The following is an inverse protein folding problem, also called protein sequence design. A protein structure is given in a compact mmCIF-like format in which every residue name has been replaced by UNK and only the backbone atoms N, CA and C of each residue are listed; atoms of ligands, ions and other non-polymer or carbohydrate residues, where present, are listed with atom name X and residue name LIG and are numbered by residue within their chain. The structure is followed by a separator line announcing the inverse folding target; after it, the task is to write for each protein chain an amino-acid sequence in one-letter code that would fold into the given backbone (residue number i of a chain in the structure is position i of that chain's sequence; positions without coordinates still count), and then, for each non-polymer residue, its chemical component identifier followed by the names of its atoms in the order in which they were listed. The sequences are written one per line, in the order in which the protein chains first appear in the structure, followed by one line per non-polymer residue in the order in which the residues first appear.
data_IF_699589618413
#
_entry.id   IF_699589618413
#
_cell.length_a   1.000
_cell.length_b   1.000
_cell.length_c   1.000
_cell.angle_alpha   90.00
_cell.angle_beta   90.00
_cell.angle_gamma   90.00
#
_symmetry.space_group_name_H-M   'P 1'
#
loop_
_entity.id
_entity.type
_entity.pdbx_description
1 polymer ?
#
# COMPACT_ATOMS: atom_id res chain seq x y z
N UNK A 1 19.49 -8.50 0.19
CA UNK A 1 18.72 -7.47 1.52
C UNK A 1 19.90 -6.78 2.79
N UNK A 2 20.51 -5.89 2.21
CA UNK A 2 21.55 -5.26 3.28
C UNK A 2 20.94 -4.72 3.79
N UNK A 3 20.03 -4.79 5.37
CA UNK A 3 19.72 -4.02 6.07
C UNK A 3 20.95 -3.29 6.99
N UNK A 4 22.06 -2.21 6.26
CA UNK A 4 23.24 -1.37 6.84
C UNK A 4 22.45 -0.38 8.06
N UNK A 5 22.68 -0.93 9.06
CA UNK A 5 22.44 -0.15 10.34
C UNK A 5 23.46 0.71 10.51
N UNK A 6 23.34 1.86 9.31
CA UNK A 6 23.76 2.93 9.67
C UNK A 6 23.31 3.48 11.25
N UNK A 7 24.81 4.04 11.60
CA UNK A 7 25.04 4.50 12.87
C UNK A 7 23.97 5.13 13.66
N UNK A 8 23.75 5.29 15.16
CA UNK A 8 22.70 5.74 15.79
C UNK A 8 22.11 7.21 14.84
N UNK A 9 20.26 7.28 14.40
CA UNK A 9 20.43 8.23 13.92
C UNK A 9 20.61 9.73 14.60
N UNK A 10 20.86 10.83 13.47
CA UNK A 10 20.74 11.87 14.29
C UNK A 10 19.53 12.70 14.67
N UNK A 11 19.50 13.07 15.69
CA UNK A 11 17.82 13.98 16.23
C UNK A 11 17.09 14.20 15.36
N UNK A 12 17.75 15.14 14.18
CA UNK A 12 16.90 15.86 12.98
C UNK A 12 16.20 14.56 12.14
N UNK A 13 16.91 13.56 11.65
CA UNK A 13 16.52 12.72 11.36
C UNK A 13 15.13 11.99 11.79
N UNK A 14 15.08 11.65 13.42
CA UNK A 14 14.47 11.32 14.16
C UNK A 14 12.88 12.24 14.01
N UNK A 15 13.60 13.40 14.64
CA UNK A 15 12.21 14.77 14.72
C UNK A 15 11.76 15.08 12.91
N UNK A 16 12.83 14.47 11.82
CA UNK A 16 11.57 14.15 10.36
C UNK A 16 10.98 12.66 10.39
N UNK A 17 11.30 12.06 10.94
CA UNK A 17 10.58 10.70 10.54
C UNK A 17 9.16 11.04 11.27
N UNK A 18 9.63 11.22 12.68
CA UNK A 18 8.23 11.60 13.07
C UNK A 18 7.29 12.76 12.74
N UNK A 19 7.59 13.66 12.46
CA UNK A 19 7.40 14.43 11.66
C UNK A 19 6.26 14.41 10.43
N UNK A 20 6.49 13.34 9.62
CA UNK A 20 6.57 12.61 8.40
C UNK A 20 5.29 11.87 8.58
N UNK A 21 4.89 11.14 9.71
CA UNK A 21 3.78 10.42 10.89
C UNK A 21 2.56 10.98 10.90
N UNK A 22 3.15 12.51 11.37
CA UNK A 22 1.94 13.59 11.81
C UNK A 22 1.42 14.65 10.80
N UNK A 23 1.89 14.15 9.67
CA UNK A 23 2.04 14.77 8.03
C UNK A 23 2.19 16.41 8.53
N UNK A 24 3.63 17.11 9.67
CA UNK A 24 3.63 18.27 10.04
C UNK A 24 5.10 18.74 9.07
N UNK A 25 5.56 18.44 7.86
CA UNK A 25 6.45 18.13 6.86
C UNK A 25 6.25 19.15 5.98
N UNK A 26 7.26 20.31 5.69
CA UNK A 26 6.37 21.29 4.39
C UNK A 26 6.49 20.21 3.10
N UNK A 27 5.54 20.48 1.93
CA UNK A 27 5.33 19.54 0.86
C UNK A 27 7.10 19.88 0.29
N UNK A 28 7.86 21.30 0.10
CA UNK A 28 8.61 21.74 -0.46
C UNK A 28 9.91 20.77 -0.03
N UNK A 29 9.39 20.03 1.53
CA UNK A 29 11.30 19.12 1.50
C UNK A 29 10.62 17.78 1.35
N UNK A 30 9.13 17.85 0.41
CA UNK A 30 9.12 16.11 0.11
C UNK A 30 8.59 16.18 -1.33
N UNK A 31 8.49 16.77 -2.09
CA UNK A 31 8.44 16.82 -3.50
C UNK A 31 10.02 17.42 -4.49
N UNK A 32 10.31 15.65 -4.98
CA UNK A 32 11.54 15.77 -5.89
C UNK A 32 11.62 15.61 -7.22
N UNK A 33 11.97 16.08 -8.26
CA UNK A 33 11.96 16.25 -9.67
C UNK A 33 12.62 14.71 -10.12
N UNK A 34 13.12 13.98 -9.44
CA UNK A 34 13.54 12.99 -9.85
C UNK A 34 13.83 11.92 -9.14
N UNK A 35 12.68 10.49 -9.65
CA UNK A 35 12.54 9.13 -8.87
C UNK A 35 13.72 8.96 -8.01
N UNK A 36 15.03 8.94 -8.75
CA UNK A 36 16.25 8.15 -7.67
C UNK A 36 16.33 8.90 -6.62
N UNK A 37 15.91 10.65 -6.53
CA UNK A 37 16.19 11.43 -5.01
C UNK A 37 15.04 10.88 -4.05
N UNK A 38 14.12 10.20 -4.44
CA UNK A 38 12.60 9.77 -3.81
C UNK A 38 13.28 8.50 -2.75
N UNK A 39 13.40 8.90 -1.56
CA UNK A 39 13.82 8.45 -0.34
C UNK A 39 12.84 7.17 -0.17
N UNK A 40 13.33 5.96 0.00
CA UNK A 40 12.39 4.83 0.58
C UNK A 40 11.44 4.77 1.44
N UNK A 41 10.78 5.13 1.63
CA UNK A 41 10.02 5.93 2.61
C UNK A 41 8.98 4.38 3.15
N UNK A 42 9.34 3.14 2.58
CA UNK A 42 9.35 1.81 3.33
C UNK A 42 9.97 1.68 4.16
N UNK A 43 11.33 1.69 4.03
CA UNK A 43 12.51 1.41 4.93
C UNK A 43 12.33 2.70 6.01
N UNK A 44 11.70 3.60 5.94
CA UNK A 44 12.41 5.09 6.59
C UNK A 44 11.09 4.75 7.76
N UNK A 45 9.76 3.89 7.30
CA UNK A 45 8.78 3.51 8.13
C UNK A 45 8.50 2.37 8.67
N UNK A 46 9.72 1.09 8.50
CA UNK A 46 10.01 0.11 9.13
C UNK A 46 9.92 0.54 10.86
N UNK A 47 11.10 0.94 10.98
CA UNK A 47 10.79 1.57 12.06
C UNK A 47 10.16 1.89 13.42
N UNK A 48 9.38 2.92 13.08
CA UNK A 48 8.18 2.97 13.88
C UNK A 48 6.82 2.62 13.87
N UNK A 49 6.99 1.49 13.00
CA UNK A 49 5.56 0.68 12.33
C UNK A 49 6.31 -0.15 13.84
N UNK A 50 7.66 -0.58 13.63
CA UNK A 50 7.93 -1.85 14.56
C UNK A 50 7.80 -1.36 16.48
N UNK A 51 8.24 -0.20 16.32
CA UNK A 51 8.38 0.46 17.52
C UNK A 51 6.61 0.71 18.47
N UNK A 52 5.91 1.37 17.40
CA UNK A 52 4.34 1.28 18.04
C UNK A 52 4.16 0.02 18.51
N UNK A 53 4.02 -0.91 17.41
CA UNK A 53 3.47 -2.29 17.41
C UNK A 53 3.96 -3.12 18.56
N UNK A 54 5.17 -2.84 19.32
CA UNK A 54 6.18 -3.55 20.04
C UNK A 54 5.80 -2.72 21.09
N UNK A 55 5.36 -1.27 21.15
CA UNK A 55 4.70 -0.04 22.57
C UNK A 55 3.14 -0.71 22.80
N UNK A 56 2.91 -1.22 21.89
CA UNK A 56 0.95 -1.68 22.14
C UNK A 56 0.91 -2.76 22.76
N UNK A 57 2.07 -3.64 22.60
CA UNK A 57 2.30 -4.91 22.97
C UNK A 57 2.96 -5.16 24.38
N UNK A 58 3.59 -3.71 24.69
CA UNK A 58 4.46 -3.72 25.83
C UNK A 58 2.94 -3.10 26.60
N UNK A 59 2.41 -2.26 26.18
CA UNK A 59 0.99 -1.69 27.49
C UNK A 59 0.00 -2.97 27.48
N UNK A 60 -0.45 -3.69 26.44
CA UNK A 60 -0.94 -4.74 26.51
C UNK A 60 -0.33 -5.94 27.21
N UNK A 61 0.51 -6.56 27.60
CA UNK A 61 1.22 -6.98 28.61
C UNK A 61 1.38 -6.00 30.33
N UNK A 62 1.71 -4.81 30.29
CA UNK A 62 1.53 -4.23 31.24
C UNK A 62 0.08 -4.00 32.27
N UNK A 63 -1.06 -3.91 31.04
CA UNK A 63 -2.01 -3.93 31.43
C UNK A 63 -2.87 -4.77 32.30
N UNK A 64 -3.32 -4.32 33.51
CA UNK A 64 -4.51 -5.30 34.63
C UNK A 64 -3.42 -6.85 34.72
N UNK A 65 -2.02 -6.61 35.08
CA UNK A 65 -1.03 -7.26 35.50
C UNK A 65 -1.26 -8.70 33.94
N UNK A 66 -1.25 -8.68 32.95
CA UNK A 66 -1.26 -9.62 32.03
C UNK A 66 -2.78 -10.07 31.56
N UNK A 67 -3.51 -8.89 32.42
CA UNK A 67 -4.87 -9.34 32.05
C UNK A 67 -5.20 -8.62 30.80
N UNK A 68 -4.75 -7.95 30.93
CA UNK A 68 -4.99 -7.53 29.08
C UNK A 68 -4.76 -7.99 27.92
N UNK A 69 -3.29 -8.55 28.05
CA UNK A 69 -3.31 -10.13 26.85
C UNK A 69 -4.48 -10.70 26.89
N UNK A 70 -4.88 -11.29 28.29
CA UNK A 70 -6.02 -12.21 28.20
C UNK A 70 -7.19 -11.95 27.99
N UNK A 71 -7.31 -10.85 28.46
CA UNK A 71 -8.54 -10.17 27.88
C UNK A 71 -8.93 -9.95 25.80
N UNK A 72 -7.72 -9.60 25.50
CA UNK A 72 -7.77 -9.26 24.46
C UNK A 72 -7.51 -10.94 23.48
N UNK A 73 -6.91 -12.06 24.13
CA UNK A 73 -6.79 -13.33 23.88
C UNK A 73 -8.43 -13.75 24.33
N UNK A 74 -8.45 -13.75 25.45
CA UNK A 74 -10.66 -13.83 25.78
C UNK A 74 -10.91 -13.68 24.28
N UNK A 75 -11.22 -12.31 24.03
CA UNK A 75 -12.46 -11.87 23.15
C UNK A 75 -12.20 -12.99 21.57
N UNK A 76 -10.82 -13.07 21.53
CA UNK A 76 -10.31 -13.55 20.08
C UNK A 76 -9.99 -15.30 20.10
N UNK A 77 -9.40 -15.63 21.09
CA UNK A 77 -8.91 -17.03 20.68
C UNK A 77 -9.95 -18.50 21.53
N UNK A 78 -11.16 -17.85 21.99
CA UNK A 78 -11.97 -18.90 22.66
C UNK A 78 -12.38 -20.07 21.13
N UNK A 79 -12.65 -19.50 19.91
CA UNK A 79 -12.77 -19.72 18.89
C UNK A 79 -11.68 -20.60 17.90
N UNK A 80 -10.13 -19.97 18.24
CA UNK A 80 -9.08 -20.47 17.05
C UNK A 80 -9.01 -21.74 17.27
N UNK A 81 -9.31 -22.20 15.99
CA UNK A 81 -8.70 -23.74 15.64
C UNK A 81 -7.73 -23.33 14.79
N UNK A 82 -6.73 -24.63 14.72
CA UNK A 82 -6.03 -24.63 13.59
C UNK A 82 -6.06 -24.43 12.13
N UNK A 83 -7.24 -25.02 11.77
CA UNK A 83 -7.46 -25.38 10.84
C UNK A 83 -8.46 -23.35 10.06
N UNK A 84 -8.51 -22.80 10.86
CA UNK A 84 -9.14 -21.34 10.86
C UNK A 84 -7.34 -20.44 10.31
N UNK A 85 -6.53 -20.70 11.31
CA UNK A 85 -5.43 -20.11 10.70
C UNK A 85 -4.87 -20.48 9.13
N UNK A 86 -4.83 -22.00 9.36
CA UNK A 86 -4.71 -22.39 7.70
C UNK A 86 -5.61 -22.05 6.68
N UNK A 87 -6.93 -21.57 6.63
CA UNK A 87 -7.90 -21.10 5.50
C UNK A 87 -7.16 -19.97 5.65
N UNK A 88 -7.09 -18.71 6.70
CA UNK A 88 -6.78 -17.67 6.83
C UNK A 88 -5.09 -17.31 6.23
N UNK A 89 -4.15 -18.16 6.37
CA UNK A 89 -3.27 -18.31 5.54
C UNK A 89 -3.22 -18.66 4.32
N UNK A 90 -4.10 -19.47 3.75
CA UNK A 90 -4.11 -20.12 2.83
C UNK A 90 -4.77 -18.75 1.55
N UNK A 91 -6.13 -17.95 2.19
CA UNK A 91 -6.95 -17.11 1.55
C UNK A 91 -5.86 -16.08 1.19
N UNK A 92 -4.78 -15.67 2.04
CA UNK A 92 -3.84 -13.93 2.18
C UNK A 92 -3.07 -14.83 1.00
N UNK A 93 -2.41 -16.07 1.42
CA UNK A 93 -1.49 -16.63 -0.17
C UNK A 93 -2.23 -16.89 -1.57
N UNK A 94 -3.19 -16.79 -1.66
CA UNK A 94 -4.44 -16.78 -2.46
C UNK A 94 -4.17 -15.75 -3.43
N UNK A 95 -5.22 -14.18 -2.42
CA UNK A 95 -4.96 -12.65 -2.88
C UNK A 95 -3.99 -12.69 -3.49
N UNK A 96 -2.46 -12.32 -2.55
CA UNK A 96 -0.99 -12.25 -3.00
C UNK A 96 -1.26 -12.71 -4.29
N UNK A 97 -1.26 -14.35 -4.50
CA UNK A 97 -0.61 -14.56 -5.72
C UNK A 97 -1.74 -14.30 -6.73
N UNK A 98 -2.60 -14.24 -6.93
CA UNK A 98 -3.61 -13.80 -7.84
C UNK A 98 -3.68 -12.21 -8.50
N UNK A 99 -3.69 -11.42 -7.37
CA UNK A 99 -3.36 -9.72 -7.14
C UNK A 99 -1.99 -9.87 -8.28
N UNK A 100 -0.91 -10.26 -7.71
CA UNK A 100 0.80 -10.40 -8.80
C UNK A 100 0.55 -10.93 -9.87
N UNK A 101 -0.37 -11.74 -10.51
CA UNK A 101 -1.32 -12.31 -11.55
C UNK A 101 -1.63 -11.17 -12.45
N UNK A 102 -2.74 -10.92 -11.95
CA UNK A 102 -2.87 -9.44 -12.55
C UNK A 102 -2.77 -8.55 -12.94
N UNK A 103 -1.26 -7.99 -11.74
CA UNK A 103 -1.02 -7.00 -11.82
C UNK A 103 0.38 -7.53 -12.74
N UNK A 104 0.80 -8.77 -13.01
CA UNK A 104 1.75 -8.87 -14.06
C UNK A 104 0.99 -8.66 -15.34
N UNK A 105 0.05 -9.56 -15.64
CA UNK A 105 -1.42 -9.62 -16.61
C UNK A 105 -1.17 -7.97 -17.32
N UNK A 106 -1.93 -7.10 -16.49
CA UNK A 106 -2.03 -5.49 -16.76
C UNK A 106 -0.96 -4.96 -16.96
N UNK A 107 0.48 -4.93 -16.49
CA UNK A 107 1.96 -4.62 -17.13
C UNK A 107 2.37 -4.50 -18.41
N UNK A 108 2.38 -6.08 -18.64
CA UNK A 108 2.49 -6.49 -19.42
C UNK A 108 1.84 -6.05 -21.16
N UNK A 109 0.23 -6.78 -20.56
CA UNK A 109 -0.50 -5.86 -21.62
C UNK A 109 -0.39 -3.96 -22.14
N UNK A 110 -0.23 -3.02 -20.95
CA UNK A 110 0.76 -1.83 -21.51
C UNK A 110 1.48 -1.93 -21.86
N UNK A 111 2.58 -2.47 -21.70
CA UNK A 111 3.79 -2.38 -22.55
C UNK A 111 3.57 -2.94 -23.67
N UNK A 112 2.79 -3.94 -24.11
CA UNK A 112 2.51 -4.64 -25.55
C UNK A 112 1.91 -3.60 -26.13
N UNK A 113 0.90 -2.63 -25.97
CA UNK A 113 0.07 -1.93 -26.39
C UNK A 113 0.33 -0.76 -26.57
N UNK A 114 1.18 -0.27 -25.74
CA UNK A 114 2.57 0.76 -25.86
C UNK A 114 3.43 0.86 -26.88
N UNK A 115 4.02 -0.20 -26.75
CA UNK A 115 5.49 -0.81 -27.80
C UNK A 115 4.66 -0.99 -29.73
N UNK A 116 3.40 -1.67 -29.55
CA UNK A 116 2.78 -2.08 -31.14
C UNK A 116 2.15 -1.34 -31.54
N UNK A 117 1.08 -0.45 -30.37
CA UNK A 117 -0.10 0.56 -30.78
C UNK A 117 -0.34 1.62 -30.65
N UNK A 118 0.53 1.97 -30.14
CA UNK A 118 0.99 3.83 -30.11
C UNK A 118 1.04 4.83 -30.83
N UNK A 119 -0.17 5.04 -31.22
CA UNK A 119 -0.72 6.12 -32.48
C UNK A 119 0.26 7.62 -32.22
N UNK A 120 0.09 7.98 -31.41
CA UNK A 120 0.45 9.41 -31.11
C UNK A 120 1.85 9.25 -29.99
N UNK A 121 2.87 10.08 -29.78
CA UNK A 121 3.45 10.53 -28.48
C UNK A 121 2.86 11.86 -27.96
N UNK A 122 2.51 12.09 -26.71
CA UNK A 122 2.02 12.42 -26.23
C UNK A 122 2.88 13.80 -24.90
N UNK A 123 3.25 14.64 -25.16
CA UNK A 123 4.19 15.53 -24.59
C UNK A 123 3.85 15.64 -23.19
N UNK A 124 4.09 15.41 -22.09
CA UNK A 124 4.13 15.73 -20.61
C UNK A 124 3.93 17.11 -20.20
N UNK A 125 4.88 18.11 -20.62
CA UNK A 125 4.72 19.03 -20.59
C UNK A 125 3.50 19.97 -21.28
N UNK A 126 2.44 19.24 -22.03
CA UNK A 126 1.55 20.12 -22.47
C UNK A 126 0.48 19.80 -21.49
N UNK A 127 -0.37 20.82 -21.22
CA UNK A 127 -0.98 20.71 -20.64
C UNK A 127 -2.86 20.32 -21.14
N UNK A 128 -2.58 20.30 -22.13
CA UNK A 128 -3.66 19.50 -23.19
C UNK A 128 -3.50 18.51 -22.99
N UNK A 129 -2.75 17.95 -22.54
CA UNK A 129 -2.49 16.12 -22.80
C UNK A 129 -3.10 15.72 -21.00
N UNK A 130 -2.83 16.36 -20.09
CA UNK A 130 -3.12 16.34 -18.36
C UNK A 130 -4.88 16.24 -18.82
N UNK A 131 -5.49 17.51 -19.56
CA UNK A 131 -6.69 17.80 -19.75
C UNK A 131 -7.74 16.33 -20.22
N UNK A 132 -7.09 16.33 -21.48
CA UNK A 132 -7.38 15.06 -22.28
C UNK A 132 -7.37 14.23 -21.42
N UNK A 133 -6.12 13.42 -21.04
CA UNK A 133 -6.08 12.18 -20.11
C UNK A 133 -7.19 12.11 -19.22
N UNK A 134 -6.81 13.09 -18.24
CA UNK A 134 -8.36 13.42 -17.19
C UNK A 134 -9.74 12.87 -17.54
N UNK A 135 -10.42 13.72 -18.83
CA UNK A 135 -11.36 13.37 -19.69
C UNK A 135 -11.55 11.91 -19.97
N UNK A 136 -11.06 10.95 -20.42
CA UNK A 136 -10.93 9.88 -20.72
C UNK A 136 -10.65 8.78 -19.74
N UNK A 137 -9.98 9.12 -18.90
CA UNK A 137 -9.61 8.22 -17.86
C UNK A 137 -11.42 8.42 -17.32
N UNK A 138 -11.73 9.47 -16.80
CA UNK A 138 -12.80 9.35 -16.26
C UNK A 138 -14.21 8.64 -17.32
N UNK A 139 -14.34 8.86 -18.40
CA UNK A 139 -15.46 8.21 -19.22
C UNK A 139 -14.90 7.38 -19.25
N UNK A 140 -13.93 6.39 -19.45
CA UNK A 140 -13.14 4.77 -19.07
C UNK A 140 -13.88 4.63 -18.25
N UNK A 141 -12.94 5.18 -17.18
CA UNK A 141 -13.82 4.43 -15.05
C UNK A 141 -15.37 4.47 -15.70
N UNK A 142 -15.63 5.79 -15.60
CA UNK A 142 -17.49 5.40 -15.77
C UNK A 142 -18.16 4.46 -16.35
N UNK A 143 -18.07 4.14 -17.82
CA UNK A 143 -18.55 3.09 -18.45
C UNK A 143 -18.20 1.60 -17.94
N UNK A 144 -16.59 1.31 -17.72
CA UNK A 144 -16.45 0.41 -16.71
C UNK A 144 -17.27 -0.04 -15.68
N UNK A 145 -17.30 0.96 -14.50
CA UNK A 145 -17.82 0.93 -13.23
C UNK A 145 -19.81 0.88 -13.58
N UNK A 146 -20.10 1.62 -14.80
CA UNK A 146 -21.14 0.73 -14.91
C UNK A 146 -21.27 -0.48 -15.04
N UNK A 147 -20.39 -1.23 -16.15
CA UNK A 147 -20.42 -2.36 -16.50
C UNK A 147 -20.39 -3.27 -15.27
N UNK A 148 -19.72 -3.14 -14.18
CA UNK A 148 -19.58 -3.62 -13.20
C UNK A 148 -21.16 -3.84 -12.18
N UNK A 149 -21.85 -2.80 -12.86
CA UNK A 149 -23.70 -3.14 -12.19
C UNK A 149 -24.46 -3.49 -12.73
N UNK A 150 -24.21 -3.48 -14.36
CA UNK A 150 -25.08 -4.24 -15.12
C UNK A 150 -24.59 -5.34 -15.52
N UNK A 151 -23.31 -5.97 -15.67
CA UNK A 151 -23.03 -7.28 -16.05
C UNK A 151 -22.94 -8.01 -14.95
N UNK A 152 -23.69 -9.33 -15.17
CA UNK A 152 -23.59 -10.13 -14.01
C UNK A 152 -22.44 -10.88 -13.85
N UNK A 153 -21.05 -11.04 -14.07
CA UNK A 153 -19.77 -11.41 -13.97
C UNK A 153 -19.00 -10.68 -13.54
N UNK A 154 -19.32 -9.35 -13.56
CA UNK A 154 -18.50 -8.30 -13.15
C UNK A 154 -18.49 -7.57 -12.02
N UNK A 155 -19.95 -8.43 -11.63
CA UNK A 155 -20.34 -8.36 -10.11
C UNK A 155 -19.30 -9.34 -9.82
N UNK A 156 -19.21 -10.13 -9.44
CA UNK A 156 -17.91 -11.07 -8.91
C UNK A 156 -16.38 -10.03 -8.51
N UNK A 157 -16.31 -9.15 -9.67
CA UNK A 157 -14.74 -7.52 -9.39
C UNK A 157 -14.99 -6.67 -8.26
N UNK A 158 -16.43 -7.01 -8.11
CA UNK A 158 -17.06 -5.76 -7.09
C UNK A 158 -17.09 -6.41 -5.81
N UNK A 159 -16.08 -5.90 -5.26
CA UNK A 159 -15.87 -6.33 -3.50
C UNK A 159 -14.99 -5.50 -3.02
#
# INVERSE_FOLDING_TARGET
MNVAFHGVPDISDVLTGVGRLFYTISPNDTTFSTHQEVPNYVDKSVPYITFFLSLELLVLLLKDGHKGLQKARRSDFSGFSPSDLLSNMASSIFVLTTSLLFYDISLHTYIYIYKYHRIIDLDPHNIWVWVAGFLVADFVYYWFHRGLHEINVFWAAHV
#
